data_IF_120741384614
#
_entry.id   IF_120741384614
#
_cell.length_a   1.000
_cell.length_b   1.000
_cell.length_c   1.000
_cell.angle_alpha   90.00
_cell.angle_beta   90.00
_cell.angle_gamma   90.00
#
_symmetry.space_group_name_H-M   'P 1'
#
loop_
_entity.id
_entity.type
_entity.pdbx_description
1 polymer ?
#
# COMPACT_ATOMS: atom_id res chain seq x y z
N UNK A 1 -3.53 -35.48 2.28
CA UNK A 1 -4.30 -36.15 1.64
C UNK A 1 -3.86 -35.55 0.35
N UNK A 2 -4.37 -36.24 -1.39
CA UNK A 2 -3.88 -35.52 -2.13
C UNK A 2 -4.71 -34.98 -2.78
N UNK A 3 -4.85 -33.74 -3.43
CA UNK A 3 -5.52 -32.59 -4.05
C UNK A 3 -6.29 -33.10 -5.03
N UNK A 4 -8.02 -32.92 -4.89
CA UNK A 4 -8.58 -33.45 -6.39
C UNK A 4 -8.43 -32.28 -7.74
N UNK A 5 -8.51 -33.13 -8.46
CA UNK A 5 -8.42 -32.41 -9.97
C UNK A 5 -8.74 -31.14 -9.72
N UNK A 6 -9.85 -30.61 -9.25
CA UNK A 6 -10.41 -29.32 -9.81
C UNK A 6 -9.64 -28.43 -8.68
N UNK A 7 -9.02 -28.77 -7.28
CA UNK A 7 -7.91 -28.15 -6.72
C UNK A 7 -6.28 -27.81 -7.46
N UNK A 8 -6.15 -28.97 -8.40
CA UNK A 8 -5.02 -28.68 -9.18
C UNK A 8 -5.29 -28.03 -10.09
N UNK A 9 -5.95 -27.63 -11.04
CA UNK A 9 -7.01 -26.95 -11.96
C UNK A 9 -6.86 -25.41 -11.57
N UNK A 10 -7.17 -24.98 -10.58
CA UNK A 10 -7.32 -24.32 -9.80
C UNK A 10 -5.98 -23.69 -9.58
N UNK A 11 -5.39 -24.45 -8.79
CA UNK A 11 -3.71 -24.24 -8.94
C UNK A 11 -2.98 -23.38 -10.20
N UNK A 12 -2.95 -24.14 -10.54
CA UNK A 12 -2.57 -24.07 -12.25
C UNK A 12 -2.92 -22.77 -12.61
N UNK A 13 -4.55 -22.61 -12.96
CA UNK A 13 -5.22 -20.99 -13.19
C UNK A 13 -3.76 -20.04 -12.70
N UNK A 14 -4.28 -20.00 -10.96
CA UNK A 14 -3.70 -18.94 -10.24
C UNK A 14 -2.52 -18.64 -10.81
N UNK A 15 -1.24 -19.70 -10.99
CA UNK A 15 0.10 -19.76 -11.19
C UNK A 15 0.20 -19.21 -12.28
N UNK A 16 -0.37 -19.62 -13.11
CA UNK A 16 -0.49 -19.06 -14.77
C UNK A 16 -0.81 -17.67 -14.71
N UNK A 17 -1.63 -17.02 -13.73
CA UNK A 17 -2.58 -15.79 -13.39
C UNK A 17 -1.25 -14.74 -12.95
N UNK A 18 -0.70 -15.32 -11.81
CA UNK A 18 0.55 -15.04 -11.68
C UNK A 18 1.46 -14.75 -12.28
N UNK A 19 1.89 -15.52 -13.14
CA UNK A 19 3.23 -14.86 -14.20
C UNK A 19 2.83 -14.44 -15.18
N UNK A 20 1.52 -13.66 -15.73
CA UNK A 20 1.05 -12.94 -16.35
C UNK A 20 1.09 -12.00 -16.01
N UNK A 21 0.70 -11.64 -14.16
CA UNK A 21 0.79 -10.49 -13.98
C UNK A 21 2.08 -9.62 -13.42
N UNK A 22 3.40 -10.76 -13.67
CA UNK A 22 4.31 -10.15 -13.30
C UNK A 22 4.91 -10.14 -14.55
N UNK A 23 4.85 -10.33 -15.89
CA UNK A 23 4.90 -9.73 -16.90
C UNK A 23 4.35 -8.64 -17.25
N UNK A 24 3.44 -8.20 -17.05
CA UNK A 24 2.70 -7.04 -17.64
C UNK A 24 3.21 -5.84 -16.62
N UNK A 25 3.47 -5.87 -14.87
CA UNK A 25 3.44 -5.07 -14.14
C UNK A 25 4.56 -4.24 -14.34
N UNK A 26 5.90 -4.58 -14.66
CA UNK A 26 7.33 -3.24 -15.06
C UNK A 26 7.08 -2.99 -16.42
N UNK A 27 5.90 -3.29 -17.17
CA UNK A 27 5.27 -2.66 -18.81
C UNK A 27 4.48 -1.68 -18.38
N UNK A 28 3.37 -1.95 -17.36
CA UNK A 28 2.70 -0.61 -16.77
C UNK A 28 3.05 0.29 -15.87
N UNK A 29 4.00 -0.14 -14.89
CA UNK A 29 4.86 1.04 -14.33
C UNK A 29 5.92 1.79 -14.85
N UNK A 30 6.55 1.07 -15.96
CA UNK A 30 7.54 2.02 -17.17
C UNK A 30 6.21 3.41 -17.49
N UNK A 31 5.49 2.73 -18.05
CA UNK A 31 4.31 3.67 -19.29
C UNK A 31 3.89 4.57 -17.93
N UNK A 32 3.28 4.13 -16.82
CA UNK A 32 2.75 5.45 -15.32
C UNK A 32 4.15 6.42 -15.26
N UNK A 33 4.99 5.88 -14.94
CA UNK A 33 6.47 6.53 -14.87
C UNK A 33 7.01 7.55 -15.66
N UNK A 34 6.23 7.16 -17.27
CA UNK A 34 6.57 8.36 -18.38
C UNK A 34 5.42 9.05 -18.16
N UNK A 35 4.56 9.28 -17.30
CA UNK A 35 3.45 10.17 -17.20
C UNK A 35 2.47 9.89 -18.13
N UNK A 36 1.90 8.59 -18.15
CA UNK A 36 1.03 7.60 -19.01
C UNK A 36 -0.06 8.19 -17.73
N UNK A 37 -1.57 7.92 -18.19
CA UNK A 37 -2.99 7.22 -17.39
C UNK A 37 -3.42 6.30 -17.52
N UNK A 38 -3.59 5.40 -16.72
CA UNK A 38 -3.67 4.36 -16.78
C UNK A 38 -5.08 4.41 -17.48
N UNK A 39 -5.76 5.04 -16.84
CA UNK A 39 -7.21 5.34 -18.19
C UNK A 39 -7.04 5.32 -19.82
N UNK A 40 -5.97 6.03 -19.92
CA UNK A 40 -5.70 6.11 -21.46
C UNK A 40 -4.76 4.98 -21.99
N UNK A 41 -4.17 4.13 -21.76
CA UNK A 41 -3.38 3.33 -21.95
C UNK A 41 -4.30 2.25 -22.12
N UNK A 42 -3.95 1.77 -23.72
CA UNK A 42 -4.85 0.52 -24.42
C UNK A 42 -4.00 -0.66 -23.85
N UNK A 43 -5.07 -1.70 -23.69
CA UNK A 43 -5.09 -2.75 -23.39
C UNK A 43 -3.78 -3.60 -24.51
N UNK A 44 -4.26 -3.26 -25.40
CA UNK A 44 -3.29 -3.97 -26.82
C UNK A 44 -1.84 -3.48 -26.78
N UNK A 45 -1.38 -1.80 -26.29
CA UNK A 45 -0.61 -1.56 -26.24
C UNK A 45 0.64 -2.70 -24.90
N UNK A 46 0.08 -2.73 -23.87
CA UNK A 46 0.32 -3.22 -22.60
C UNK A 46 0.84 -5.04 -23.08
N UNK A 47 -0.20 -5.13 -23.76
CA UNK A 47 -0.08 -6.71 -24.24
C UNK A 47 0.88 -6.79 -25.52
N UNK A 48 1.21 -6.13 -26.15
CA UNK A 48 2.07 -5.95 -27.34
C UNK A 48 3.68 -5.97 -26.74
N UNK A 49 3.87 -5.27 -25.53
CA UNK A 49 4.82 -4.75 -25.08
C UNK A 49 5.38 -6.06 -23.73
N UNK A 50 4.10 -6.39 -23.14
CA UNK A 50 4.74 -8.14 -22.43
C UNK A 50 4.48 -8.98 -23.29
N UNK A 51 4.50 -9.06 -24.38
CA UNK A 51 4.43 -10.22 -25.40
C UNK A 51 3.34 -10.97 -24.81
N UNK A 52 2.44 -10.72 -24.98
CA UNK A 52 1.09 -11.04 -24.63
C UNK A 52 0.40 -11.78 -25.90
N UNK A 53 -0.83 -12.82 -25.91
CA UNK A 53 -1.94 -12.62 -26.81
C UNK A 53 -3.55 -11.79 -25.98
N UNK A 54 -4.02 -11.42 -26.92
CA UNK A 54 -5.59 -10.86 -26.43
C UNK A 54 -6.15 -12.28 -26.10
N UNK A 55 -6.08 -13.21 -26.57
CA UNK A 55 -6.89 -14.53 -26.14
C UNK A 55 -6.14 -15.00 -25.10
N UNK A 56 -4.84 -14.84 -24.54
CA UNK A 56 -4.42 -15.37 -23.55
C UNK A 56 -4.76 -14.29 -22.27
N UNK A 57 -4.99 -13.14 -22.64
CA UNK A 57 -5.08 -11.96 -21.50
C UNK A 57 -6.79 -12.25 -21.40
N UNK A 58 -7.68 -12.08 -22.29
CA UNK A 58 -9.10 -12.59 -21.86
C UNK A 58 -9.37 -13.91 -21.37
N UNK A 59 -8.93 -14.61 -20.86
CA UNK A 59 -8.31 -15.85 -20.22
C UNK A 59 -8.76 -15.80 -18.67
N UNK A 60 -7.67 -14.58 -18.18
CA UNK A 60 -7.13 -14.75 -17.21
C UNK A 60 -7.96 -13.14 -16.54
N UNK A 61 -8.21 -12.19 -16.88
CA UNK A 61 -8.74 -10.90 -17.00
C UNK A 61 -10.03 -10.53 -17.77
N UNK A 62 -11.31 -10.29 -17.25
CA UNK A 62 -12.66 -9.90 -18.01
C UNK A 62 -11.83 -8.56 -18.29
N UNK A 63 -11.46 -7.39 -17.88
CA UNK A 63 -10.98 -6.30 -18.65
C UNK A 63 -9.49 -5.70 -17.63
N UNK A 64 -9.81 -4.19 -18.09
CA UNK A 64 -8.46 -3.62 -17.58
C UNK A 64 -8.48 -3.41 -16.48
N UNK A 65 -9.73 -2.95 -15.77
CA UNK A 65 -9.67 -2.99 -14.05
C UNK A 65 -9.26 -4.05 -13.31
N UNK A 66 -9.87 -5.25 -13.82
CA UNK A 66 -9.51 -6.58 -13.01
C UNK A 66 -8.12 -6.92 -13.29
N UNK A 67 -7.59 -6.38 -14.36
CA UNK A 67 -6.12 -6.28 -13.95
C UNK A 67 -5.04 -5.49 -13.07
N UNK A 68 -5.73 -4.23 -13.10
CA UNK A 68 -5.43 -3.44 -12.39
C UNK A 68 -5.19 -3.66 -10.68
N UNK A 69 -6.66 -4.47 -10.54
CA UNK A 69 -6.50 -5.01 -8.95
C UNK A 69 -5.51 -6.35 -9.17
N UNK A 70 -5.14 -6.97 -9.65
CA UNK A 70 -4.33 -8.16 -10.07
C UNK A 70 -3.07 -7.59 -9.78
N UNK A 71 -2.59 -6.55 -10.62
CA UNK A 71 -1.56 -5.98 -10.65
C UNK A 71 -0.61 -5.27 -8.59
N UNK A 72 -1.98 -4.58 -8.54
CA UNK A 72 -1.79 -3.73 -7.39
C UNK A 72 -1.93 -4.45 -5.69
N UNK A 73 -2.95 -5.72 -6.25
CA UNK A 73 -2.55 -6.53 -5.22
C UNK A 73 -1.29 -7.15 -4.06
N UNK A 74 -0.35 -7.87 -4.67
CA UNK A 74 0.84 -7.81 -4.27
C UNK A 74 1.22 -6.86 -3.69
N UNK A 75 1.48 -5.43 -4.27
CA UNK A 75 2.09 -3.94 -3.94
C UNK A 75 1.30 -3.41 -2.45
N UNK A 76 -0.02 -3.74 -2.54
CA UNK A 76 -0.97 -3.40 -1.35
C UNK A 76 -0.52 -4.05 -0.11
N UNK A 77 -0.16 -5.22 -0.48
CA UNK A 77 -0.02 -6.58 0.66
C UNK A 77 1.53 -5.57 1.25
N UNK A 78 2.89 -5.84 0.59
CA UNK A 78 4.19 -5.45 1.17
C UNK A 78 3.50 -3.91 1.54
N UNK A 79 3.22 -3.02 1.22
CA UNK A 79 3.23 -1.83 1.51
C UNK A 79 2.13 -1.80 3.24
N UNK A 80 1.23 -2.82 3.27
CA UNK A 80 0.97 -2.89 4.61
C UNK A 80 1.54 -3.75 5.77
N UNK A 81 2.35 -5.11 5.43
CA UNK A 81 2.93 -4.92 6.22
C UNK A 81 4.14 -3.69 6.72
N UNK A 82 4.66 -3.56 5.37
CA UNK A 82 5.52 -2.73 6.24
C UNK A 82 5.13 -1.39 7.57
N UNK A 83 3.93 -1.11 6.86
CA UNK A 83 2.76 -0.29 8.06
C UNK A 83 2.47 -0.66 9.02
N UNK A 84 2.03 -2.06 8.70
CA UNK A 84 1.67 -2.96 10.43
C UNK A 84 2.76 -3.47 11.33
N UNK A 85 3.95 -3.38 10.76
CA UNK A 85 4.58 -4.42 11.56
C UNK A 85 5.75 -3.26 12.63
N UNK A 86 5.66 -2.53 12.59
CA UNK A 86 5.90 -1.46 13.42
C UNK A 86 5.00 -0.98 14.78
N UNK A 87 4.00 -1.39 14.47
CA UNK A 87 2.71 -1.34 15.54
C UNK A 87 2.82 -2.52 16.43
N UNK A 88 3.14 -3.68 16.23
CA UNK A 88 3.26 -4.43 16.68
C UNK A 88 4.18 -4.48 17.89
N UNK A 89 4.41 -3.20 18.18
CA UNK A 89 5.72 -3.24 19.71
C UNK A 89 4.41 -3.15 21.16
N UNK A 90 5.00 -3.48 22.37
CA UNK A 90 4.25 -3.57 22.99
C UNK A 90 4.81 -2.16 24.26
N UNK A 91 5.24 -1.07 23.78
CA UNK A 91 6.08 -0.31 24.03
C UNK A 91 5.90 0.50 23.19
N UNK A 92 6.63 2.49 23.99
CA UNK A 92 6.48 3.63 23.37
C UNK A 92 8.20 3.23 22.45
N UNK A 93 7.97 3.42 20.99
CA UNK A 93 9.11 3.17 20.34
C UNK A 93 9.43 4.97 20.43
N UNK A 94 11.28 4.78 20.64
CA UNK A 94 11.38 6.40 20.62
C UNK A 94 11.34 6.74 18.72
N UNK A 95 11.57 8.26 19.01
CA UNK A 95 11.52 8.64 17.47
C UNK A 95 12.51 8.80 16.66
N UNK A 96 13.56 8.01 16.77
CA UNK A 96 14.48 7.59 16.53
C UNK A 96 14.22 6.15 15.39
N UNK A 97 13.25 5.30 16.84
CA UNK A 97 12.90 3.97 15.74
C UNK A 97 12.05 4.05 14.46
N UNK A 98 11.10 5.33 15.07
CA UNK A 98 9.89 5.22 14.76
C UNK A 98 10.51 6.23 12.97
N UNK A 99 11.04 7.44 12.87
CA UNK A 99 11.47 7.63 11.78
C UNK A 99 12.45 6.59 11.03
N UNK A 100 13.23 5.60 11.31
CA UNK A 100 13.85 4.58 10.64
C UNK A 100 12.78 3.75 10.47
N UNK A 101 11.51 3.42 11.08
CA UNK A 101 10.22 2.45 10.37
C UNK A 101 9.26 3.31 8.84
N UNK A 102 9.12 4.54 9.30
CA UNK A 102 8.86 5.21 8.40
C UNK A 102 9.67 5.26 7.00
N UNK A 103 11.26 5.43 6.78
CA UNK A 103 11.93 5.42 6.12
C UNK A 103 12.18 3.84 5.58
N UNK A 104 11.44 3.18 6.30
CA UNK A 104 11.49 1.66 5.10
C UNK A 104 9.67 1.30 4.83
N UNK A 105 9.67 1.99 5.72
CA UNK A 105 7.71 2.23 4.88
C UNK A 105 7.91 2.95 3.39
N UNK A 106 8.82 4.08 3.36
CA UNK A 106 9.26 5.12 1.85
C UNK A 106 9.36 4.23 1.12
N UNK A 107 10.73 3.43 1.51
CA UNK A 107 11.55 2.83 0.72
C UNK A 107 10.51 1.39 -0.07
N UNK A 108 9.86 1.05 1.08
CA UNK A 108 8.98 0.17 0.22
C UNK A 108 7.73 0.62 -1.11
N UNK A 109 6.84 1.43 -0.56
CA UNK A 109 6.12 2.34 -1.48
C UNK A 109 6.37 2.89 -2.25
N UNK A 110 7.43 3.88 -2.65
CA UNK A 110 8.32 4.96 -3.40
C UNK A 110 7.80 4.15 -4.73
N UNK A 111 8.36 2.67 -5.28
CA UNK A 111 8.79 2.10 -6.16
C UNK A 111 7.33 1.80 -7.42
N UNK A 112 6.34 2.02 -6.36
CA UNK A 112 5.09 1.69 -6.99
C UNK A 112 3.87 2.58 -6.69
N UNK A 113 4.07 3.86 -6.58
CA UNK A 113 3.43 5.15 -6.60
C UNK A 113 2.75 5.32 -8.06
N UNK A 114 3.58 4.86 -9.10
CA UNK A 114 2.33 5.52 -10.44
C UNK A 114 1.67 4.57 -10.29
N UNK A 115 1.27 3.12 -9.96
CA UNK A 115 0.23 1.84 -9.89
C UNK A 115 -0.38 2.69 -9.30
N UNK A 116 0.21 2.99 -7.89
CA UNK A 116 -1.18 3.31 -6.07
C UNK A 116 -1.72 4.85 -7.11
N UNK A 117 -1.12 5.61 -7.83
CA UNK A 117 -1.67 6.95 -8.23
C UNK A 117 -3.05 6.10 -9.60
N UNK A 118 -2.34 5.12 -10.38
CA UNK A 118 -3.45 4.79 -11.21
C UNK A 118 -4.64 4.09 -10.21
N UNK A 119 -4.41 3.59 -9.55
CA UNK A 119 -5.58 3.35 -8.84
C UNK A 119 -6.56 4.32 -7.98
N UNK A 120 -5.96 5.10 -7.19
CA UNK A 120 -6.75 6.18 -6.99
C UNK A 120 -7.61 7.08 -8.30
N UNK A 121 -6.74 6.70 -9.51
CA UNK A 121 -7.64 7.83 -10.86
C UNK A 121 -8.41 7.15 -11.07
N UNK A 122 -8.60 5.72 -11.19
CA UNK A 122 -9.38 4.86 -11.51
C UNK A 122 -10.79 4.59 -10.35
N UNK A 123 -10.24 5.25 -9.01
CA UNK A 123 -11.32 4.53 -7.99
C UNK A 123 -12.20 5.87 -8.15
N UNK A 124 -12.07 6.76 -9.04
CA UNK A 124 -12.74 7.99 -8.87
C UNK A 124 -14.31 7.11 -9.90
N UNK A 125 -14.22 6.45 -10.92
CA UNK A 125 -14.97 6.79 -12.27
C UNK A 125 -15.57 5.12 -11.63
N UNK A 126 -14.90 4.31 -11.04
CA UNK A 126 -15.34 2.49 -10.59
C UNK A 126 -15.33 2.07 -9.23
N UNK A 127 -16.56 2.01 -9.16
CA UNK A 127 -16.99 1.49 -7.58
C UNK A 127 -16.30 0.64 -7.17
N UNK A 128 -16.28 -0.70 -7.98
CA UNK A 128 -15.53 -1.84 -7.22
C UNK A 128 -14.06 -1.54 -7.25
N UNK A 129 -13.27 -1.01 -8.03
CA UNK A 129 -12.47 0.23 -7.86
C UNK A 129 -11.73 0.31 -6.88
N UNK A 130 -12.75 1.44 -6.49
CA UNK A 130 -12.97 2.28 -4.99
C UNK A 130 -12.85 1.56 -3.90
N UNK A 131 -14.16 0.70 -4.05
CA UNK A 131 -13.93 -0.29 -2.73
C UNK A 131 -13.03 -1.51 -2.56
N UNK A 132 -12.47 -1.85 -3.22
CA UNK A 132 -11.04 -2.62 -2.79
C UNK A 132 -9.97 -1.27 -2.55
N UNK A 133 -9.94 -0.14 -2.96
CA UNK A 133 -8.66 1.03 -2.46
C UNK A 133 -9.18 1.63 -0.93
N UNK A 134 -10.49 1.21 -0.88
CA UNK A 134 -10.78 1.75 0.74
C UNK A 134 -10.49 0.35 1.48
N UNK A 135 -10.74 -0.66 1.44
CA UNK A 135 -10.37 -2.12 2.01
C UNK A 135 -8.97 -2.29 2.00
N UNK A 136 -8.15 -1.79 1.53
CA UNK A 136 -6.89 -1.73 1.28
C UNK A 136 -6.13 -0.99 2.55
N UNK A 137 -6.87 0.28 2.79
CA UNK A 137 -6.67 1.45 4.29
C UNK A 137 -6.97 0.50 5.21
N UNK A 138 -8.30 -0.17 5.30
CA UNK A 138 -8.96 -0.66 6.04
C UNK A 138 -8.82 -1.29 7.08
N UNK A 139 -7.32 -2.23 7.04
CA UNK A 139 -6.84 -2.93 7.94
C UNK A 139 -5.47 -2.40 8.45
N UNK A 140 -5.11 -1.06 7.85
CA UNK A 140 -4.19 -0.55 8.83
C UNK A 140 -4.72 0.48 9.52
N UNK A 141 -5.36 0.84 8.91
CA UNK A 141 -6.14 1.89 9.71
C UNK A 141 -6.77 1.38 11.17
N UNK A 142 -7.12 0.17 11.07
CA UNK A 142 -7.87 -0.70 12.73
C UNK A 142 -6.45 -1.23 13.28
N UNK A 143 -5.65 -1.19 12.73
CA UNK A 143 -4.56 -1.46 13.37
C UNK A 143 -4.04 -0.76 14.10
N UNK A 144 -3.96 0.42 13.21
CA UNK A 144 -3.31 1.49 13.95
C UNK A 144 -3.87 2.21 15.19
N UNK A 145 -5.60 2.18 14.80
CA UNK A 145 -6.43 2.36 16.45
C UNK A 145 -6.17 1.08 17.34
N UNK A 146 -5.90 0.31 16.70
CA UNK A 146 -5.92 -1.06 17.98
C UNK A 146 -4.24 -0.61 18.66
N UNK A 147 -3.06 -0.45 18.08
CA UNK A 147 -2.07 -0.33 18.72
C UNK A 147 -2.38 1.00 19.67
N UNK A 148 -3.41 2.27 19.17
CA UNK A 148 -3.75 3.29 19.99
C UNK A 148 -3.85 3.44 21.28
N UNK A 149 -5.40 2.22 21.13
CA UNK A 149 -6.27 1.31 21.97
C UNK A 149 -5.43 0.76 23.32
N UNK A 150 -4.33 -0.54 22.67
CA UNK A 150 -3.53 -1.26 23.42
C UNK A 150 -2.67 0.18 24.47
N UNK A 151 -2.34 0.71 23.82
CA UNK A 151 -1.01 2.04 24.42
C UNK A 151 -1.80 2.50 25.02
N UNK A 152 -2.87 2.98 25.32
CA UNK A 152 -3.73 3.98 26.31
C UNK A 152 -3.87 2.77 27.55
N UNK A 153 -4.12 1.27 27.69
CA UNK A 153 -4.56 0.76 28.46
C UNK A 153 -2.82 0.09 28.84
N UNK A 154 -2.21 0.20 28.53
CA UNK A 154 -0.57 0.09 29.02
C UNK A 154 0.02 1.03 29.29
N UNK A 155 -0.61 2.02 29.12
CA UNK A 155 0.19 3.81 29.90
C UNK A 155 0.95 4.67 28.81
N UNK A 156 1.44 3.75 27.59
CA UNK A 156 2.85 4.17 26.58
C UNK A 156 1.64 5.50 26.06
N UNK A 157 0.66 5.33 25.52
CA UNK A 157 -0.34 6.23 24.97
C UNK A 157 -0.93 7.27 25.28
N UNK A 158 -1.03 8.39 24.83
CA UNK A 158 -1.75 9.52 25.54
C UNK A 158 -3.30 8.99 25.85
N UNK A 159 -3.98 9.26 26.51
CA UNK A 159 -5.06 8.50 27.10
C UNK A 159 -6.06 9.77 26.57
N UNK A 160 -6.26 10.94 26.16
CA UNK A 160 -7.05 11.63 25.62
C UNK A 160 -7.21 11.74 24.07
N UNK A 161 -6.68 10.55 23.68
CA UNK A 161 -7.03 10.71 21.84
C UNK A 161 -8.18 9.59 21.65
N UNK A 162 -8.66 9.95 20.67
CA UNK A 162 -9.63 8.90 20.22
C UNK A 162 -8.96 7.82 19.36
N UNK A 163 -8.87 6.92 19.61
CA UNK A 163 -7.90 5.68 18.84
C UNK A 163 -8.78 5.60 17.43
N UNK A 164 -9.77 5.73 17.03
CA UNK A 164 -10.42 5.32 15.66
C UNK A 164 -10.03 6.70 14.37
N UNK A 165 -10.11 7.89 15.32
CA UNK A 165 -9.84 9.09 14.70
C UNK A 165 -8.77 9.17 14.24
N UNK A 166 -8.23 9.24 15.72
CA UNK A 166 -6.57 9.57 15.31
C UNK A 166 -5.69 8.53 13.92
N UNK A 167 -6.30 7.61 14.37
CA UNK A 167 -5.64 6.43 13.06
C UNK A 167 -6.22 6.76 11.67
N UNK A 168 -7.43 7.41 11.52
CA UNK A 168 -7.77 8.18 10.02
C UNK A 168 -6.93 8.74 10.37
N UNK A 169 -6.84 10.24 11.03
CA UNK A 169 -5.56 11.09 10.25
C UNK A 169 -4.48 10.57 9.96
N UNK A 170 -3.96 10.24 10.58
CA UNK A 170 -2.53 9.35 10.56
C UNK A 170 -2.42 8.94 9.77
N UNK A 171 -3.46 7.76 8.81
CA UNK A 171 -3.22 7.03 7.86
C UNK A 171 -3.51 7.96 6.37
N UNK A 172 -4.66 8.72 6.69
CA UNK A 172 -4.90 9.61 5.46
C UNK A 172 -3.20 10.64 4.95
N UNK A 173 -2.90 11.22 5.83
CA UNK A 173 -1.76 11.83 6.22
C UNK A 173 -0.74 11.28 5.40
N UNK A 174 -0.27 10.00 5.84
CA UNK A 174 0.76 9.17 5.66
C UNK A 174 0.79 8.88 4.13
N UNK A 175 -0.51 8.56 3.55
CA UNK A 175 -0.89 8.20 2.00
C UNK A 175 -0.66 9.34 1.39
N UNK A 176 -1.45 10.75 1.42
CA UNK A 176 -1.21 11.44 1.13
C UNK A 176 0.65 12.04 1.01
N UNK A 177 1.04 12.32 2.19
CA UNK A 177 2.14 12.70 2.47
C UNK A 177 3.01 11.49 0.79
N UNK A 178 2.62 10.34 1.20
CA UNK A 178 3.67 9.38 0.17
C UNK A 178 3.48 10.05 -0.96
N UNK A 179 2.12 9.62 -1.94
CA UNK A 179 1.94 10.26 -3.24
C UNK A 179 2.33 11.26 -3.58
N UNK A 180 2.18 12.93 -2.67
CA UNK A 180 2.33 13.80 -3.07
C UNK A 180 4.01 14.25 -2.61
N UNK A 181 4.55 14.02 -1.33
CA UNK A 181 6.47 14.70 -0.95
C UNK A 181 7.14 13.61 -1.22
N UNK A 182 6.83 12.54 -1.04
CA UNK A 182 8.36 11.23 -1.34
C UNK A 182 8.24 11.07 -2.39
N UNK A 183 7.33 11.09 -3.05
CA UNK A 183 7.11 10.98 -4.77
C UNK A 183 8.31 11.79 -5.91
N UNK A 184 8.29 13.35 -4.92
CA UNK A 184 9.50 13.91 -5.87
C UNK A 184 10.28 14.05 -4.90
N UNK A 185 10.65 13.69 -3.91
CA UNK A 185 11.69 13.43 -3.22
C UNK A 185 12.99 13.44 -3.38
N UNK A 186 14.08 13.68 -3.50
CA UNK A 186 15.91 13.18 -3.37
C UNK A 186 15.56 12.00 -1.81
N UNK A 187 17.02 11.48 -1.83
CA UNK A 187 17.39 10.45 -0.83
C UNK A 187 17.06 11.70 0.53
N UNK A 188 17.46 12.66 0.75
CA UNK A 188 18.17 13.43 1.69
C UNK A 188 16.83 14.21 2.13
N UNK A 189 15.84 15.02 1.61
CA UNK A 189 14.33 15.25 1.22
C UNK A 189 13.65 14.09 1.96
N UNK A 190 13.59 12.82 1.77
CA UNK A 190 13.21 11.84 2.30
C UNK A 190 13.42 11.87 3.51
N UNK A 191 14.54 11.26 3.88
CA UNK A 191 15.60 11.90 5.13
C UNK A 191 14.30 12.46 6.23
N UNK A 192 14.56 13.63 5.74
CA UNK A 192 13.85 14.87 6.39
C UNK A 192 12.36 14.60 5.93
N UNK A 193 11.88 14.13 5.47
CA UNK A 193 10.55 13.89 5.64
C UNK A 193 10.02 12.68 6.79
N UNK A 194 10.65 11.30 6.52
CA UNK A 194 10.20 10.85 7.57
C UNK A 194 10.69 11.12 8.79
N UNK A 195 11.55 12.16 8.97
CA UNK A 195 12.64 12.35 10.38
C UNK A 195 11.14 13.65 11.11
N UNK A 196 10.16 14.75 10.05
CA UNK A 196 9.15 15.43 10.19
C UNK A 196 7.76 14.53 10.96
N UNK A 197 7.42 13.36 10.04
CA UNK A 197 6.57 12.37 10.11
C UNK A 197 6.78 11.62 11.39
N UNK A 198 7.97 11.26 11.33
CA UNK A 198 7.76 10.36 13.38
C UNK A 198 8.02 11.37 14.05
N UNK A 199 8.20 12.57 13.80
CA UNK A 199 8.60 14.10 14.93
C UNK A 199 6.35 13.95 15.33
N UNK A 200 6.49 14.44 14.57
CA UNK A 200 4.42 14.37 14.14
C UNK A 200 3.78 13.85 15.16
N UNK A 201 4.12 12.17 14.49
CA UNK A 201 3.42 10.97 15.11
C UNK A 201 3.67 10.50 16.47
N UNK A 202 5.40 10.77 17.20
CA UNK A 202 5.71 10.77 17.98
C UNK A 202 5.26 12.37 19.44
N UNK A 203 5.04 13.09 18.81
CA UNK A 203 4.46 13.56 20.17
C UNK A 203 2.61 13.80 19.59
N UNK A 204 2.24 13.73 18.48
CA UNK A 204 0.95 12.86 19.03
C UNK A 204 0.53 11.96 19.92
N UNK A 205 1.39 10.35 19.70
CA UNK A 205 0.90 9.78 20.29
C UNK A 205 1.41 9.42 21.46
N UNK A 206 2.99 9.80 21.95
CA UNK A 206 3.64 9.41 22.83
C UNK A 206 4.31 10.20 24.03
N UNK A 207 4.11 11.80 23.56
CA UNK A 207 4.47 12.59 24.07
C UNK A 207 3.61 12.41 25.82
N UNK A 208 4.71 12.93 26.83
CA UNK A 208 4.19 13.21 28.25
C UNK A 208 3.71 11.82 28.84
N UNK A 209 4.14 10.51 28.06
CA UNK A 209 4.33 9.24 28.63
C UNK A 209 5.60 8.85 29.09
N UNK A 210 5.84 8.66 30.60
CA UNK A 210 7.31 8.63 30.74
C UNK A 210 7.19 7.31 30.76
N UNK A 211 7.91 6.43 30.19
CA UNK A 211 9.02 5.13 30.05
C UNK A 211 9.18 4.44 31.83
N UNK A 212 7.85 3.85 32.62
CA UNK A 212 8.77 3.39 33.53
C UNK A 212 9.19 2.05 33.48
#
# INVERSE_FOLDING_TARGET
MPLSPDEIDARRFAARRHEIVERILPVVEQRLSDGGSYVTIKVEEILQEASLSRSTFYRYFKDKNELLLALIGPVLQDVRIAAIRPLERTSAPTRKQLQADLAVNFDVYRPHIPLLNALVEVSYSDPEIRKHFQQGFADVHQTIAGHIAYGQRAGFVRPDLHPAETAAWITWMAERGMTQLVAEADAAGRGRLAESLAAMVWHTLYEGQSSS
#
